data_IF_475853654783
#
_entry.id   IF_475853654783
#
_cell.length_a   1.000
_cell.length_b   1.000
_cell.length_c   1.000
_cell.angle_alpha   90.00
_cell.angle_beta   90.00
_cell.angle_gamma   90.00
#
_symmetry.space_group_name_H-M   'P 1'
#
loop_
_entity.id
_entity.type
_entity.pdbx_description
1 polymer ?
#
# COMPACT_ATOMS: atom_id res chain seq x y z
N UNK A 1 16.41 -7.84 -13.36
CA UNK A 1 14.77 -7.12 -13.87
C UNK A 1 15.19 -6.01 -12.30
N UNK A 2 13.85 -5.27 -12.62
CA UNK A 2 13.74 -4.25 -11.76
C UNK A 2 12.73 -4.57 -10.73
N UNK A 3 12.73 -4.89 -9.58
CA UNK A 3 11.98 -5.34 -8.67
C UNK A 3 10.85 -3.91 -8.64
N UNK A 4 9.46 -4.67 -8.66
CA UNK A 4 8.54 -3.77 -8.58
C UNK A 4 8.01 -3.67 -6.91
N UNK A 5 7.61 -1.98 -6.24
CA UNK A 5 7.52 -2.38 -4.75
C UNK A 5 6.45 -1.94 -4.38
N UNK A 6 5.42 -2.97 -3.67
CA UNK A 6 4.12 -1.85 -2.85
C UNK A 6 3.71 -1.91 -1.88
N UNK A 7 3.67 -0.21 -1.77
CA UNK A 7 4.04 0.23 -0.65
C UNK A 7 2.75 0.26 0.77
N UNK A 8 3.03 -0.28 1.65
CA UNK A 8 2.35 -0.74 2.94
C UNK A 8 2.06 0.88 3.45
N UNK A 9 1.07 0.66 4.51
CA UNK A 9 0.52 1.99 4.67
C UNK A 9 1.78 2.22 5.83
N UNK A 10 2.38 1.85 6.40
CA UNK A 10 3.07 2.14 7.27
C UNK A 10 4.72 3.23 6.86
N UNK A 11 5.13 2.46 5.77
CA UNK A 11 6.04 3.28 4.53
C UNK A 11 5.68 4.66 4.36
N UNK A 12 4.57 4.31 3.58
CA UNK A 12 3.70 5.79 3.40
C UNK A 12 3.56 6.93 4.35
N UNK A 13 2.84 6.24 5.76
CA UNK A 13 3.16 7.25 6.69
C UNK A 13 4.47 7.66 6.98
N UNK A 14 5.47 6.91 7.44
CA UNK A 14 6.77 7.45 7.59
C UNK A 14 7.09 8.11 6.13
N UNK A 15 7.35 8.20 5.14
CA UNK A 15 7.31 9.04 4.41
C UNK A 15 6.85 10.37 4.06
N UNK A 16 5.64 10.13 4.13
CA UNK A 16 4.66 11.74 4.54
C UNK A 16 5.23 12.37 6.15
N UNK A 17 5.72 11.93 7.13
CA UNK A 17 5.95 12.69 8.10
C UNK A 17 7.72 13.02 8.00
N UNK A 18 7.97 12.54 6.96
CA UNK A 18 9.54 12.63 6.13
C UNK A 18 10.75 12.00 7.06
N UNK A 19 10.35 10.58 7.37
CA UNK A 19 11.70 10.27 7.97
C UNK A 19 12.68 9.93 6.75
N UNK A 20 13.94 10.13 6.97
CA UNK A 20 14.92 10.64 6.10
C UNK A 20 15.54 8.98 5.71
N UNK A 21 15.33 8.15 6.31
CA UNK A 21 16.03 6.84 5.43
C UNK A 21 15.32 5.84 5.17
N UNK A 22 13.44 6.55 4.88
CA UNK A 22 12.21 5.58 3.99
C UNK A 22 12.60 6.94 2.89
N UNK A 23 12.76 7.85 2.83
CA UNK A 23 12.47 9.07 2.14
C UNK A 23 13.71 8.72 1.18
N UNK A 24 15.06 8.73 1.61
CA UNK A 24 16.34 7.90 0.56
C UNK A 24 16.68 7.04 0.27
N UNK A 25 15.50 5.55 0.31
CA UNK A 25 15.50 4.48 -0.25
C UNK A 25 13.86 4.52 -1.03
N UNK A 26 13.11 5.28 -1.14
CA UNK A 26 12.18 5.21 -2.03
C UNK A 26 12.87 6.43 -3.02
N UNK A 27 14.02 7.43 -2.81
CA UNK A 27 14.17 8.54 -4.07
C UNK A 27 15.14 7.67 -4.82
N UNK A 28 15.89 6.50 -4.49
CA UNK A 28 16.64 5.92 -5.13
C UNK A 28 15.57 4.69 -6.27
N UNK A 29 14.73 4.99 -5.87
CA UNK A 29 13.97 4.03 -6.65
C UNK A 29 13.26 4.71 -8.05
N UNK A 30 13.25 3.80 -8.96
CA UNK A 30 12.66 4.45 -10.19
C UNK A 30 10.79 4.94 -9.92
N UNK A 31 10.37 6.32 -10.06
CA UNK A 31 8.96 6.08 -10.18
C UNK A 31 8.10 5.25 -10.20
N UNK A 32 8.53 4.65 -11.96
CA UNK A 32 7.65 3.52 -11.98
C UNK A 32 7.82 2.01 -11.87
N UNK A 33 9.08 1.80 -10.73
CA UNK A 33 8.85 0.88 -10.21
C UNK A 33 8.25 1.46 -8.67
N UNK A 34 7.12 2.03 -8.30
CA UNK A 34 6.47 2.25 -7.06
C UNK A 34 5.15 2.27 -7.34
N UNK A 35 4.49 1.36 -6.88
CA UNK A 35 2.78 1.06 -6.82
C UNK A 35 2.46 1.09 -5.42
N UNK A 36 1.28 2.18 -5.32
CA UNK A 36 0.51 2.20 -4.08
C UNK A 36 -0.95 1.40 -3.87
N UNK A 37 -1.02 0.59 -2.73
CA UNK A 37 -2.23 0.06 -2.95
C UNK A 37 -3.49 0.79 -2.67
N UNK A 38 -5.05 0.80 -3.54
CA UNK A 38 -5.89 1.32 -3.22
C UNK A 38 -6.37 1.39 -1.64
N UNK A 39 -6.44 -0.37 -1.19
CA UNK A 39 -6.40 -0.25 0.66
C UNK A 39 -6.00 0.95 1.58
N UNK A 40 -4.61 0.72 1.54
CA UNK A 40 -3.78 1.67 1.69
C UNK A 40 -4.33 3.13 1.75
N UNK A 41 -4.55 3.73 1.07
CA UNK A 41 -5.18 4.73 0.25
C UNK A 41 -6.61 4.81 0.80
N UNK A 42 -7.53 4.12 0.88
CA UNK A 42 -8.74 4.40 1.90
C UNK A 42 -8.11 4.42 3.07
N UNK A 43 -7.21 3.67 3.52
CA UNK A 43 -7.46 3.32 5.31
C UNK A 43 -6.42 5.52 5.41
N UNK A 44 -5.79 5.56 4.57
CA UNK A 44 -5.35 7.17 4.81
C UNK A 44 -6.22 7.77 5.24
N UNK A 45 -6.89 7.53 4.10
CA UNK A 45 -8.52 8.80 3.53
C UNK A 45 -9.14 8.36 4.39
N UNK A 46 -9.37 7.84 4.99
CA UNK A 46 -10.36 7.37 6.43
C UNK A 46 -10.08 8.08 7.80
N UNK A 47 -8.20 7.93 8.17
CA UNK A 47 -7.81 8.59 9.04
C UNK A 47 -7.98 10.53 8.62
N UNK A 48 -7.56 10.63 7.37
CA UNK A 48 -7.87 12.17 6.88
C UNK A 48 -8.99 12.63 7.60
N UNK A 49 -10.81 12.38 7.19
CA UNK A 49 -11.83 12.51 7.64
C UNK A 49 -11.98 12.40 8.90
N UNK A 50 -11.08 11.61 9.87
CA UNK A 50 -11.33 11.89 11.17
C UNK A 50 -10.68 12.95 11.64
N UNK A 51 -9.51 13.79 11.28
CA UNK A 51 -8.50 14.45 11.47
C UNK A 51 -8.86 15.81 11.64
N UNK A 52 -8.43 16.41 12.69
CA UNK A 52 -8.21 18.25 12.87
C UNK A 52 -7.14 18.35 11.63
N UNK A 53 -6.25 17.77 10.74
CA UNK A 53 -5.87 18.89 9.77
C UNK A 53 -6.35 17.53 8.69
N UNK A 54 -7.19 17.27 8.52
CA UNK A 54 -8.21 16.65 7.02
C UNK A 54 -7.67 16.74 5.99
N UNK A 55 -7.67 18.72 5.32
CA UNK A 55 -7.65 19.20 4.07
C UNK A 55 -6.04 18.97 3.51
N UNK A 56 -5.38 19.03 4.79
CA UNK A 56 -3.64 18.89 4.26
C UNK A 56 -3.34 17.47 3.85
N UNK A 57 -3.98 16.25 4.76
CA UNK A 57 -3.68 15.20 4.60
C UNK A 57 -4.29 14.70 3.50
N UNK A 58 -5.40 14.81 2.74
CA UNK A 58 -6.54 14.33 1.67
C UNK A 58 -5.51 15.16 0.60
N UNK A 59 -5.05 16.64 0.50
CA UNK A 59 -4.37 17.05 -0.42
C UNK A 59 -3.08 16.20 -0.87
N UNK A 60 -2.27 16.18 0.03
CA UNK A 60 -1.48 15.17 0.04
C UNK A 60 -1.55 13.76 -0.36
N UNK A 61 -2.60 13.06 -0.29
CA UNK A 61 -2.97 11.94 -0.74
C UNK A 61 -3.12 11.47 -2.49
N UNK A 62 -4.17 12.60 -2.80
CA UNK A 62 -4.60 13.12 -4.29
C UNK A 62 -3.17 13.22 -4.82
N UNK A 63 -2.33 14.72 -4.06
CA UNK A 63 -1.08 14.44 -4.85
C UNK A 63 -0.09 13.03 -5.31
N UNK A 64 -0.17 12.01 -4.33
CA UNK A 64 0.70 10.60 -4.18
C UNK A 64 -0.41 9.87 -5.24
N UNK A 65 -1.54 10.13 -5.47
CA UNK A 65 -2.07 9.47 -6.79
C UNK A 65 -2.34 9.48 -7.96
N UNK A 66 -2.07 10.90 -8.12
CA UNK A 66 -1.45 11.50 -9.61
C UNK A 66 -0.28 10.86 -10.02
N UNK A 67 0.76 10.70 -8.82
CA UNK A 67 2.17 10.63 -9.73
C UNK A 67 2.32 9.49 -9.67
N UNK A 68 1.72 8.11 -8.77
CA UNK A 68 2.04 7.10 -8.76
C UNK A 68 0.82 5.74 -9.10
N UNK A 69 0.93 4.66 -9.58
CA UNK A 69 -0.10 4.01 -10.04
C UNK A 69 -0.42 3.31 -9.21
N UNK A 70 -2.00 3.38 -8.88
CA UNK A 70 -2.47 2.36 -7.89
C UNK A 70 -2.60 1.27 -8.06
N UNK A 71 -2.77 0.35 -7.37
CA UNK A 71 -3.07 -0.88 -7.34
C UNK A 71 -4.70 -1.41 -7.29
N UNK A 72 -5.44 -1.94 -7.99
CA UNK A 72 -7.05 -2.14 -7.27
C UNK A 72 -7.06 -3.28 -7.35
N UNK A 73 -8.10 -3.88 -7.17
CA UNK A 73 -8.79 -5.59 -7.18
C UNK A 73 -9.04 -5.92 -7.92
N UNK A 74 -8.13 -6.77 -8.75
CA UNK A 74 -8.31 -7.59 -10.32
C UNK A 74 -9.04 -9.19 -9.32
N UNK A 75 -8.68 -9.77 -10.71
CA UNK A 75 -9.00 -11.62 -10.60
C UNK A 75 -7.93 -11.98 -10.12
N UNK A 76 -6.84 -11.53 -10.29
CA UNK A 76 -5.40 -12.27 -9.47
C UNK A 76 -5.22 -11.95 -8.25
N UNK A 77 -5.71 -10.67 -8.04
CA UNK A 77 -5.82 -9.98 -6.73
C UNK A 77 -6.73 -11.23 -5.82
N UNK A 78 -7.85 -11.05 -6.16
CA UNK A 78 -8.71 -11.87 -5.43
C UNK A 78 -8.54 -13.57 -5.47
N UNK A 79 -7.93 -14.13 -6.56
CA UNK A 79 -7.25 -15.42 -6.39
C UNK A 79 -5.94 -15.25 -5.38
N UNK A 80 -5.36 -14.10 -5.06
CA UNK A 80 -4.50 -14.82 -4.09
C UNK A 80 -5.01 -14.09 -2.89
N UNK A 81 -5.66 -13.36 -2.50
CA UNK A 81 -6.07 -13.00 -1.06
C UNK A 81 -7.23 -14.77 -0.61
N UNK A 82 -7.86 -15.23 -1.49
CA UNK A 82 -8.51 -16.44 -1.10
C UNK A 82 -7.47 -17.61 -0.30
N UNK A 83 -6.24 -17.78 -1.24
CA UNK A 83 -5.11 -18.54 -1.02
C UNK A 83 -4.30 -18.10 0.48
N UNK A 84 -4.09 -16.46 0.65
CA UNK A 84 -3.04 -15.96 1.50
C UNK A 84 -4.43 -16.46 2.70
N UNK A 85 -5.71 -16.07 2.79
CA UNK A 85 -6.42 -16.18 3.94
C UNK A 85 -6.40 -17.54 4.72
N UNK A 86 -6.48 -18.24 3.59
CA UNK A 86 -7.17 -19.97 3.95
C UNK A 86 -5.61 -20.67 4.23
N UNK A 87 -4.67 -20.01 4.14
CA UNK A 87 -3.44 -20.33 4.18
C UNK A 87 -2.93 -20.26 5.82
N UNK A 88 -2.83 -18.51 6.39
CA UNK A 88 -3.14 -18.18 7.45
C UNK A 88 -4.04 -18.86 8.31
N UNK A 89 -5.52 -18.90 8.25
CA UNK A 89 -6.47 -18.97 8.95
C UNK A 89 -5.48 -20.69 9.35
N UNK A 90 -5.42 -21.67 8.35
CA UNK A 90 -5.17 -22.72 8.90
C UNK A 90 -3.81 -23.26 9.10
N UNK A 91 -3.24 -22.23 9.38
CA UNK A 91 -1.70 -21.86 10.46
C UNK A 91 -1.85 -21.68 11.71
N UNK A 92 -3.06 -21.18 12.04
CA UNK A 92 -3.25 -20.31 13.49
C UNK A 92 -2.87 -18.55 13.52
N UNK A 93 -2.48 -18.14 12.02
CA UNK A 93 -1.57 -17.33 12.09
C UNK A 93 -2.52 -16.11 11.21
N UNK A 94 -3.50 -15.90 11.92
CA UNK A 94 -4.26 -14.77 10.45
C UNK A 94 -3.68 -13.41 11.10
N UNK A 95 -3.85 -12.54 9.49
CA UNK A 95 -3.11 -11.37 9.74
C UNK A 95 -4.96 -10.42 9.38
N UNK A 96 -4.67 -8.85 9.91
CA UNK A 96 -5.43 -8.02 9.39
C UNK A 96 -6.34 -8.19 7.75
N UNK A 97 -7.57 -7.84 7.79
CA UNK A 97 -8.39 -8.04 6.82
C UNK A 97 -8.11 -7.27 5.65
N UNK A 98 -7.05 -6.02 6.15
CA UNK A 98 -6.77 -4.87 5.09
C UNK A 98 -5.42 -5.73 4.42
N UNK A 99 -4.86 -5.75 5.23
CA UNK A 99 -3.20 -6.26 5.92
C UNK A 99 -3.01 -7.81 4.39
N UNK A 100 -4.24 -8.43 4.32
CA UNK A 100 -4.28 -9.85 3.43
C UNK A 100 -4.50 -9.30 2.61
N UNK A 101 -5.26 -8.07 2.39
CA UNK A 101 -5.90 -7.45 0.97
C UNK A 101 -4.46 -6.57 0.25
N UNK A 102 -3.72 -6.29 1.16
CA UNK A 102 -2.57 -5.27 0.20
C UNK A 102 -1.89 -6.60 0.33
N UNK A 103 -1.33 -7.37 0.76
CA UNK A 103 -0.14 -8.72 0.66
C UNK A 103 -0.89 -9.88 -0.98
N UNK A 104 -2.11 -9.41 -1.27
CA UNK A 104 -2.27 -10.30 -2.33
C UNK A 104 -2.48 -9.41 -3.49
N UNK A 105 -2.13 -7.94 -3.31
CA UNK A 105 -2.35 -6.74 -4.27
C UNK A 105 -0.41 -7.35 -4.69
N UNK A 106 0.49 -7.03 -3.66
CA UNK A 106 1.79 -7.57 -4.08
C UNK A 106 1.96 -8.65 -4.62
N UNK A 107 1.23 -9.81 -4.29
CA UNK A 107 1.63 -11.20 -4.82
C UNK A 107 1.34 -10.96 -6.20
N UNK A 108 -0.24 -10.41 -6.80
CA UNK A 108 -0.34 -9.89 -7.75
C UNK A 108 0.25 -9.44 -9.02
N UNK A 109 0.91 -8.55 -8.70
CA UNK A 109 1.80 -7.41 -9.63
C UNK A 109 3.32 -8.11 -9.54
N UNK A 110 3.65 -9.51 -8.52
CA UNK A 110 5.13 -9.76 -8.71
C UNK A 110 5.87 -8.71 -7.88
N UNK A 111 5.13 -7.92 -6.57
CA UNK A 111 6.03 -6.96 -6.34
C UNK A 111 6.79 -7.09 -4.62
N UNK A 112 7.56 -6.31 -4.37
CA UNK A 112 8.13 -6.50 -2.99
C UNK A 112 7.61 -5.20 -2.24
#
# INVERSE_FOLDING_TARGET
MASLYHLDTNILIAAMKGRPEVRKRLEAQQISAIRLSAIVMGELGFGAEKSAYGDRNRARLATLTQRLPLVGIDHDTIRHYAKIRAFLERHGTPIGANDTWIAAQALAINAV
#
